data_IF_183250534789
#
_entry.id   IF_183250534789
#
_cell.length_a   1.000
_cell.length_b   1.000
_cell.length_c   1.000
_cell.angle_alpha   90.00
_cell.angle_beta   90.00
_cell.angle_gamma   90.00
#
_symmetry.space_group_name_H-M   'P 1'
#
loop_
_entity.id
_entity.type
_entity.pdbx_description
1 polymer ?
#
# COMPACT_ATOMS: atom_id res chain seq x y z
N UNK A 1 16.07 19.16 6.51
CA UNK A 1 14.56 20.15 6.63
C UNK A 1 13.59 18.97 6.91
N UNK A 2 12.65 20.01 7.68
CA UNK A 2 11.40 19.24 7.76
C UNK A 2 10.73 19.15 6.32
N UNK A 3 11.03 19.74 5.45
CA UNK A 3 10.81 19.36 4.41
C UNK A 3 11.54 18.24 3.21
N UNK A 4 12.68 18.18 3.52
CA UNK A 4 12.91 16.63 3.70
C UNK A 4 12.75 15.32 4.25
N UNK A 5 12.53 15.52 5.54
CA UNK A 5 11.66 14.51 6.29
C UNK A 5 10.19 14.07 6.09
N UNK A 6 9.50 15.23 5.81
CA UNK A 6 8.61 15.17 4.97
C UNK A 6 8.15 14.44 3.90
N UNK A 7 9.14 14.60 3.12
CA UNK A 7 8.91 13.53 1.28
C UNK A 7 9.70 13.07 1.96
N UNK A 8 10.65 12.34 2.58
CA UNK A 8 10.91 11.14 2.84
C UNK A 8 10.34 10.15 3.43
N UNK A 9 8.99 10.64 4.25
CA UNK A 9 7.95 10.12 4.93
C UNK A 9 6.84 9.81 4.16
N UNK A 10 6.30 10.47 3.06
CA UNK A 10 5.64 9.98 1.97
C UNK A 10 5.60 9.09 0.84
N UNK A 11 7.37 9.56 0.33
CA UNK A 11 7.73 8.24 -0.46
C UNK A 11 8.18 7.19 -0.02
N UNK A 12 8.39 7.16 1.39
CA UNK A 12 8.63 5.66 1.93
C UNK A 12 7.58 4.82 2.15
N UNK A 13 6.32 5.27 2.02
CA UNK A 13 4.91 4.55 2.22
C UNK A 13 4.48 4.83 0.42
N UNK A 14 4.79 5.27 -0.21
CA UNK A 14 3.82 5.39 -1.82
C UNK A 14 4.70 5.06 -2.81
N UNK A 15 6.07 5.30 -2.81
CA UNK A 15 7.06 5.00 -4.00
C UNK A 15 7.16 6.24 -4.47
N UNK A 16 7.96 6.42 -5.94
CA UNK A 16 8.21 7.24 -6.42
C UNK A 16 7.74 7.48 -7.67
N UNK A 17 7.32 6.65 -8.35
CA UNK A 17 6.12 5.61 -9.08
C UNK A 17 5.21 5.15 -9.48
N UNK A 18 4.13 5.06 -10.16
CA UNK A 18 3.34 3.95 -10.22
C UNK A 18 2.61 3.50 -11.19
N UNK A 19 2.93 2.72 -11.82
CA UNK A 19 2.52 1.69 -13.15
C UNK A 19 1.03 1.45 -12.91
N UNK A 20 -0.12 1.87 -13.80
CA UNK A 20 -1.44 1.44 -13.42
C UNK A 20 -2.43 1.34 -14.94
N UNK A 21 -3.27 0.59 -14.73
CA UNK A 21 -4.28 1.06 -16.24
C UNK A 21 -4.47 1.99 -16.22
N UNK A 22 -4.77 2.70 -17.60
CA UNK A 22 -5.24 3.81 -18.25
C UNK A 22 -6.49 4.08 -18.13
N UNK A 23 -7.34 2.49 -18.03
CA UNK A 23 -8.42 2.74 -17.91
C UNK A 23 -9.48 2.45 -16.44
N UNK A 24 -8.39 2.60 -15.51
CA UNK A 24 -9.04 2.74 -14.17
C UNK A 24 -9.58 1.40 -13.70
N UNK A 25 -8.87 0.18 -14.57
CA UNK A 25 -9.40 -1.14 -14.30
C UNK A 25 -8.31 -2.08 -13.33
N UNK A 26 -8.39 -2.83 -12.38
CA UNK A 26 -7.61 -3.62 -12.09
C UNK A 26 -6.38 -4.40 -13.12
N UNK A 27 -5.25 -4.47 -12.74
CA UNK A 27 -4.20 -5.51 -13.08
C UNK A 27 -4.36 -6.55 -13.08
N UNK A 28 -3.65 -7.76 -14.00
CA UNK A 28 -3.88 -8.76 -14.28
C UNK A 28 -2.34 -9.22 -13.42
N UNK A 29 -2.02 -9.68 -12.46
CA UNK A 29 -1.13 -10.48 -11.61
C UNK A 29 -0.25 -10.89 -12.51
N UNK A 30 0.32 -10.30 -13.38
CA UNK A 30 1.57 -10.92 -14.33
C UNK A 30 2.51 -10.95 -13.54
N UNK A 31 3.50 -12.30 -13.29
CA UNK A 31 4.83 -12.28 -13.17
C UNK A 31 5.80 -12.20 -13.56
N UNK A 32 5.80 -11.98 -14.91
CA UNK A 32 7.32 -11.64 -15.80
C UNK A 32 6.90 -9.95 -16.22
N UNK A 33 6.18 -8.84 -15.35
CA UNK A 33 6.41 -7.65 -15.83
C UNK A 33 6.83 -7.09 -14.55
N UNK A 34 7.34 -7.38 -13.45
CA UNK A 34 8.45 -6.75 -12.49
C UNK A 34 9.73 -6.86 -13.04
N UNK A 35 10.06 -8.08 -13.74
CA UNK A 35 11.39 -8.65 -14.14
C UNK A 35 11.48 -7.48 -15.72
N UNK A 36 10.91 -7.56 -16.38
CA UNK A 36 10.69 -5.70 -17.80
C UNK A 36 11.29 -5.00 -16.85
N UNK A 37 10.52 -4.82 -15.73
CA UNK A 37 11.21 -3.30 -15.06
C UNK A 37 12.11 -3.21 -14.41
N UNK A 38 13.24 -4.22 -14.10
CA UNK A 38 13.82 -4.16 -13.45
C UNK A 38 14.87 -4.58 -14.36
N UNK A 39 14.42 -4.55 -15.74
CA UNK A 39 15.84 -4.92 -16.99
C UNK A 39 16.23 -3.34 -17.20
N UNK A 40 15.55 -2.25 -17.01
CA UNK A 40 15.40 -1.55 -17.48
C UNK A 40 16.61 -0.57 -16.33
N UNK A 41 16.16 -0.77 -14.54
CA UNK A 41 17.33 -0.81 -13.76
C UNK A 41 17.49 -1.82 -12.58
N UNK A 42 18.32 -2.47 -12.54
CA UNK A 42 18.35 -3.42 -11.45
C UNK A 42 18.43 -2.93 -10.06
N UNK A 43 17.85 -1.41 -10.11
CA UNK A 43 18.33 -0.94 -8.26
C UNK A 43 16.94 -0.49 -8.20
N UNK A 44 15.90 -0.57 -9.26
CA UNK A 44 14.42 -0.58 -8.82
C UNK A 44 14.14 -1.41 -7.62
N UNK A 45 13.25 -1.09 -6.89
CA UNK A 45 12.07 -2.30 -6.17
C UNK A 45 10.62 -1.66 -6.96
N UNK A 46 10.04 -3.08 -6.89
CA UNK A 46 9.87 -2.75 -7.73
C UNK A 46 7.94 -4.01 -6.64
N UNK A 47 7.31 -3.32 -6.24
CA UNK A 47 5.92 -3.88 -5.46
C UNK A 47 4.78 -4.24 -6.21
N UNK A 48 3.67 -5.31 -6.15
CA UNK A 48 2.34 -5.11 -6.21
C UNK A 48 1.62 -4.79 -5.09
N UNK A 49 0.61 -3.65 -5.52
CA UNK A 49 0.18 -3.01 -4.75
C UNK A 49 -1.43 -3.10 -4.95
N UNK A 50 -2.15 -3.41 -4.18
CA UNK A 50 -3.97 -3.38 -3.96
C UNK A 50 -4.50 -2.23 -2.76
N UNK A 51 -4.72 -1.11 -3.35
CA UNK A 51 -5.11 0.21 -2.60
C UNK A 51 -6.61 0.03 -2.09
N UNK A 52 -7.22 -0.22 -0.98
CA UNK A 52 -8.84 -0.57 -1.01
C UNK A 52 -9.14 0.70 0.77
N UNK A 53 -10.07 0.87 0.11
CA UNK A 53 -11.02 2.27 1.46
C UNK A 53 -12.01 0.98 2.43
N UNK A 54 -12.33 1.07 4.09
CA UNK A 54 -13.29 0.64 4.24
C UNK A 54 -13.34 1.42 5.47
N UNK A 55 -14.29 0.47 6.33
CA UNK A 55 -14.61 0.75 7.80
C UNK A 55 -14.05 -0.14 8.57
N UNK A 56 -13.34 0.48 9.78
CA UNK A 56 -12.59 -0.21 10.44
C UNK A 56 -13.85 -0.39 11.94
N UNK A 57 -14.17 -1.12 12.63
CA UNK A 57 -14.67 -1.57 13.67
C UNK A 57 -13.85 -2.43 14.95
N UNK A 58 -13.92 -1.67 15.79
CA UNK A 58 -13.56 -2.36 16.95
C UNK A 58 -13.93 -1.94 18.94
N UNK A 59 -15.10 -2.73 19.50
CA UNK A 59 -15.82 -2.67 20.56
C UNK A 59 -16.91 -1.62 20.01
N UNK A 60 -16.82 0.03 20.44
CA UNK A 60 -17.85 1.18 20.06
C UNK A 60 -17.23 2.06 19.35
N UNK A 61 -16.15 1.47 18.81
CA UNK A 61 -15.45 2.61 17.97
C UNK A 61 -15.67 2.19 16.24
N UNK A 62 -15.36 3.10 15.54
CA UNK A 62 -15.47 3.21 13.96
C UNK A 62 -15.01 3.70 13.91
N UNK A 63 -14.25 3.83 12.20
CA UNK A 63 -13.88 5.25 11.15
C UNK A 63 -13.33 4.15 10.37
N UNK A 64 -13.17 5.64 9.34
CA UNK A 64 -12.88 5.10 7.85
C UNK A 64 -11.19 4.69 7.66
N UNK A 65 -10.76 3.84 6.76
CA UNK A 65 -9.41 3.74 6.78
C UNK A 65 -9.11 3.31 5.49
N UNK A 66 -7.81 3.28 5.71
CA UNK A 66 -6.80 2.65 4.30
C UNK A 66 -6.57 1.75 4.48
N UNK A 67 -6.73 0.73 3.12
CA UNK A 67 -5.93 -0.69 3.30
C UNK A 67 -5.09 -0.27 2.33
N UNK A 68 -3.65 -1.34 2.49
CA UNK A 68 -3.00 -1.10 1.58
C UNK A 68 -2.54 -2.77 1.44
N UNK A 69 -2.62 -3.50 0.19
CA UNK A 69 -2.77 -4.88 0.53
C UNK A 69 -0.88 -5.15 -0.24
N UNK A 70 0.03 -5.55 0.38
CA UNK A 70 1.43 -5.82 0.00
C UNK A 70 1.79 -7.10 0.51
N UNK A 71 3.17 -7.49 -0.44
CA UNK A 71 3.85 -8.73 0.28
C UNK A 71 4.93 -8.18 1.48
N UNK A 72 5.45 -8.47 2.14
CA UNK A 72 6.41 -9.07 3.04
C UNK A 72 7.76 -7.58 2.65
N UNK A 73 8.26 -8.22 1.28
CA UNK A 73 9.22 -7.09 0.40
C UNK A 73 9.05 -5.97 0.89
N UNK A 74 7.68 -5.93 0.88
CA UNK A 74 7.42 -3.91 0.75
C UNK A 74 8.05 -3.75 2.09
N UNK A 75 8.02 -4.06 3.21
CA UNK A 75 8.14 -3.18 4.68
C UNK A 75 10.16 -4.32 4.67
N UNK A 76 10.64 -4.71 3.51
CA UNK A 76 11.99 -4.70 3.56
C UNK A 76 13.14 -4.22 3.35
N UNK A 77 12.27 -3.71 2.20
CA UNK A 77 13.01 -2.87 1.08
C UNK A 77 12.72 -1.19 1.80
N UNK A 78 12.04 -1.00 2.50
CA UNK A 78 11.92 0.25 2.83
C UNK A 78 12.60 0.80 4.55
N UNK A 79 13.13 1.40 4.72
CA UNK A 79 14.16 1.90 5.40
C UNK A 79 13.22 2.28 6.73
N UNK A 80 12.07 2.99 6.05
CA UNK A 80 11.18 3.92 7.42
C UNK A 80 10.54 2.55 8.24
N UNK A 81 9.78 1.35 7.14
CA UNK A 81 8.84 0.81 7.92
C UNK A 81 9.72 -0.63 8.44
N UNK A 82 11.13 -0.77 8.08
CA UNK A 82 12.01 -1.85 8.36
C UNK A 82 12.51 -1.52 9.86
N UNK A 83 12.63 -0.11 10.25
CA UNK A 83 12.92 0.06 12.09
C UNK A 83 11.66 0.08 12.80
N UNK A 84 10.77 -0.25 11.93
CA UNK A 84 9.16 -0.02 12.91
C UNK A 84 8.71 -1.24 13.11
N UNK A 85 9.36 -2.54 12.63
CA UNK A 85 8.49 -3.39 12.44
C UNK A 85 9.69 -4.62 12.54
N UNK A 86 9.18 -5.23 13.90
CA UNK A 86 10.12 -6.71 14.01
C UNK A 86 9.88 -7.90 12.80
N UNK A 87 11.17 -8.52 13.20
CA UNK A 87 11.01 -9.58 11.53
C UNK A 87 9.78 -10.64 12.01
N UNK A 88 9.94 -10.97 13.33
CA UNK A 88 9.00 -11.47 13.92
C UNK A 88 7.71 -11.58 13.26
N UNK A 89 7.25 -10.04 12.70
CA UNK A 89 6.05 -10.22 12.63
C UNK A 89 5.84 -10.05 10.92
N UNK A 90 6.71 -9.33 10.41
CA UNK A 90 7.21 -10.23 9.09
C UNK A 90 6.79 -11.03 8.68
N UNK A 91 7.29 -12.17 9.19
CA UNK A 91 6.77 -13.83 8.98
C UNK A 91 5.36 -14.20 9.07
N UNK A 92 4.92 -13.50 10.33
CA UNK A 92 3.29 -14.02 10.20
C UNK A 92 1.92 -12.99 9.24
N UNK A 93 2.62 -12.14 9.42
CA UNK A 93 2.46 -11.21 7.78
C UNK A 93 2.24 -12.27 6.58
N UNK A 94 3.85 -12.41 6.11
CA UNK A 94 3.90 -13.08 4.84
C UNK A 94 3.20 -14.35 4.97
N UNK A 95 2.96 -14.94 6.60
CA UNK A 95 2.21 -16.42 6.44
C UNK A 95 0.62 -16.09 6.19
N UNK A 96 0.09 -14.80 5.53
CA UNK A 96 -0.95 -14.19 5.83
C UNK A 96 -2.29 -14.36 7.27
N UNK A 97 -1.35 -14.54 8.61
CA UNK A 97 -1.54 -14.70 9.89
C UNK A 97 -2.83 -13.66 10.13
N UNK A 98 -2.04 -12.23 9.70
CA UNK A 98 -3.41 -10.87 9.97
C UNK A 98 -2.45 -9.73 8.91
N UNK A 99 -2.86 -8.69 9.96
CA UNK A 99 -2.74 -6.89 9.54
C UNK A 99 -1.98 -6.77 10.40
N UNK A 100 -1.30 -5.42 10.12
CA UNK A 100 -0.30 -4.05 10.82
C UNK A 100 -1.25 -2.92 10.74
N UNK A 101 -1.04 -2.29 11.96
CA UNK A 101 -2.19 -1.28 12.49
C UNK A 101 -1.41 -0.59 12.97
N UNK A 102 -1.17 1.26 12.76
CA UNK A 102 -0.35 2.06 13.20
C UNK A 102 -0.49 1.70 14.55
N UNK A 103 0.93 2.44 14.79
CA UNK A 103 0.87 2.59 16.59
C UNK A 103 -0.07 3.92 16.97
N UNK A 104 -0.18 5.25 16.19
CA UNK A 104 -1.07 5.85 16.79
C UNK A 104 -2.61 5.40 16.95
N UNK A 105 -2.89 4.27 16.14
CA UNK A 105 -4.34 4.02 16.59
C UNK A 105 -4.33 2.47 17.57
N UNK A 106 -3.00 2.12 17.70
CA UNK A 106 -3.38 0.65 18.93
C UNK A 106 -3.32 2.01 20.74
N UNK A 107 -2.03 2.73 20.33
CA UNK A 107 -2.85 3.47 21.69
C UNK A 107 -4.15 4.11 21.78
N UNK A 108 -4.62 4.85 20.88
CA UNK A 108 -6.21 5.44 20.31
C UNK A 108 -6.82 4.23 21.21
N UNK A 109 -7.33 2.95 21.07
CA UNK A 109 -7.69 1.69 21.13
C UNK A 109 -7.39 0.72 22.21
N UNK A 110 -6.49 0.97 22.68
CA UNK A 110 -5.68 -0.04 23.59
C UNK A 110 -5.47 -1.45 22.78
N UNK A 111 -4.85 -1.56 22.04
CA UNK A 111 -5.00 -2.88 21.12
C UNK A 111 -3.91 -3.34 21.39
N UNK A 112 -3.85 -4.49 21.37
CA UNK A 112 -2.93 -5.72 21.26
C UNK A 112 -2.51 -6.66 20.36
N UNK A 113 -1.51 -7.35 20.17
CA UNK A 113 -1.05 -8.12 18.96
C UNK A 113 -2.17 -9.35 19.20
N UNK A 114 -2.79 -10.15 18.67
CA UNK A 114 -3.68 -11.11 18.44
C UNK A 114 -5.05 -10.41 18.47
N UNK A 115 -5.56 -9.51 19.05
CA UNK A 115 -7.04 -8.93 18.65
C UNK A 115 -7.18 -8.62 17.28
N UNK A 116 -8.79 -8.75 17.45
CA UNK A 116 -9.05 -8.92 16.09
C UNK A 116 -9.77 -7.19 16.03
N UNK A 117 -9.56 -7.15 14.98
CA UNK A 117 -10.74 -6.04 14.18
C UNK A 117 -11.36 -6.63 13.10
N UNK A 118 -12.87 -5.77 12.89
CA UNK A 118 -13.91 -5.48 12.05
C UNK A 118 -13.49 -4.80 10.67
N UNK A 119 -13.48 -5.30 9.59
CA UNK A 119 -13.25 -4.26 8.49
C UNK A 119 -14.09 -5.14 7.79
N UNK A 120 -15.19 -3.87 7.21
CA UNK A 120 -15.69 -3.38 6.12
C UNK A 120 -15.64 -2.70 4.76
N UNK A 121 -15.19 -3.67 3.68
CA UNK A 121 -15.44 -3.12 2.59
C UNK A 121 -16.29 -1.71 2.10
N UNK A 122 -15.83 -1.01 1.61
CA UNK A 122 -16.17 -0.06 1.28
C UNK A 122 -17.09 -0.32 -0.35
N UNK A 123 -16.63 -1.76 -1.34
CA UNK A 123 -17.53 -1.82 -2.41
C UNK A 123 -18.25 -2.71 -1.92
N UNK A 124 -19.73 -2.45 -2.67
CA UNK A 124 -20.79 -3.54 -2.74
C UNK A 124 -20.67 -4.38 -3.83
N UNK A 125 -21.40 -5.44 -3.42
CA UNK A 125 -21.34 -6.82 -4.05
C UNK A 125 -22.27 -7.66 -4.15
N UNK A 126 -22.86 -7.58 -5.15
CA UNK A 126 -24.42 -7.91 -5.37
C UNK A 126 -24.78 -9.25 -4.76
N UNK A 127 -25.82 -9.49 -3.94
CA UNK A 127 -26.08 -10.59 -3.71
C UNK A 127 -27.91 -10.74 -3.83
N UNK A 128 -28.60 -11.77 -3.36
CA UNK A 128 -29.76 -12.09 -3.48
C UNK A 128 -30.52 -11.12 -2.48
N UNK A 129 -30.16 -10.54 -1.83
CA UNK A 129 -30.63 -9.57 -0.70
C UNK A 129 -30.56 -7.87 -0.78
N UNK A 130 -30.00 -7.64 -2.49
CA UNK A 130 -29.41 -6.34 -2.43
C UNK A 130 -27.51 -6.27 -2.66
N UNK A 131 -27.65 -5.11 -2.86
CA UNK A 131 -25.60 -4.87 -2.58
C UNK A 131 -25.33 -4.59 -1.37
N UNK A 132 -24.68 -5.68 -0.59
CA UNK A 132 -24.06 -5.73 0.30
C UNK A 132 -22.50 -5.33 0.38
N UNK A 133 -21.82 -4.80 1.51
CA UNK A 133 -20.37 -4.56 1.74
C UNK A 133 -20.42 -6.24 2.61
N UNK A 134 -18.85 -6.29 1.72
CA UNK A 134 -18.12 -7.25 2.63
C UNK A 134 -17.33 -7.12 4.22
N UNK A 135 -17.81 -7.80 5.10
CA UNK A 135 -17.12 -7.65 6.17
C UNK A 135 -16.66 -8.87 6.64
N UNK A 136 -14.88 -8.54 7.41
CA UNK A 136 -14.82 -9.77 8.17
C UNK A 136 -13.52 -9.30 9.38
N UNK A 137 -13.43 -10.29 9.79
CA UNK A 137 -12.52 -10.00 11.38
C UNK A 137 -10.89 -10.35 10.76
N UNK A 138 -10.25 -9.60 11.25
CA UNK A 138 -8.53 -9.72 10.72
C UNK A 138 -7.94 -9.55 11.84
N UNK A 139 -6.69 -10.73 12.21
CA UNK A 139 -6.30 -10.93 13.61
C UNK A 139 -4.99 -9.72 12.97
N UNK A 140 -4.42 -8.76 14.44
CA UNK A 140 -3.36 -8.12 14.24
C UNK A 140 -2.44 -9.00 14.83
N UNK A 141 -1.36 -9.01 14.28
CA UNK A 141 0.19 -9.22 14.15
C UNK A 141 1.62 -8.11 13.79
N UNK A 142 1.09 -7.33 13.84
CA UNK A 142 2.14 -6.33 13.78
C UNK A 142 1.38 -4.68 13.99
N UNK A 143 2.45 -4.06 14.26
CA UNK A 143 1.91 -2.57 14.84
C UNK A 143 3.38 -1.84 13.83
N UNK A 144 3.12 -0.58 12.88
CA UNK A 144 3.92 0.03 12.54
C UNK A 144 3.83 1.57 12.93
N UNK A 145 5.03 2.23 12.64
CA UNK A 145 4.91 3.69 12.97
C UNK A 145 5.69 4.24 11.71
N UNK A 146 5.10 5.51 11.06
CA UNK A 146 5.28 6.14 9.80
C UNK A 146 6.06 7.64 10.53
N UNK A 147 5.31 7.63 12.13
CA UNK A 147 5.72 9.39 12.38
C UNK A 147 4.79 10.13 11.44
N UNK A 148 3.74 9.76 10.35
CA UNK A 148 2.71 10.46 10.19
C UNK A 148 1.42 10.34 10.36
N UNK A 149 0.64 11.27 11.26
CA UNK A 149 -0.21 11.12 11.84
C UNK A 149 -1.62 10.30 11.46
N UNK A 150 -1.93 10.67 10.16
CA UNK A 150 -2.99 10.16 9.15
C UNK A 150 -2.94 8.35 9.07
N UNK A 151 -1.23 8.32 8.58
CA UNK A 151 -1.42 7.05 8.07
C UNK A 151 -1.06 6.09 9.50
N UNK A 152 -0.67 6.66 10.69
CA UNK A 152 -0.03 5.74 11.82
C UNK A 152 -1.86 5.79 12.23
N UNK A 153 -2.80 6.17 12.01
CA UNK A 153 -4.64 6.26 12.53
C UNK A 153 -5.48 5.39 11.67
N UNK A 154 -4.73 5.42 10.56
CA UNK A 154 -6.03 5.02 9.26
C UNK A 154 -5.58 4.32 8.50
N UNK A 155 -4.27 3.74 8.37
CA UNK A 155 -3.71 2.87 7.49
C UNK A 155 -3.68 1.61 7.78
N UNK A 156 -4.11 0.16 7.35
CA UNK A 156 -4.05 -0.88 7.47
C UNK A 156 -2.77 -1.45 6.83
N UNK A 157 -2.31 -2.37 6.55
CA UNK A 157 -1.53 -3.42 5.89
C UNK A 157 -2.05 -4.41 6.08
N UNK A 158 -2.55 -5.44 4.60
CA UNK A 158 -2.63 -6.61 5.15
C UNK A 158 -2.05 -7.21 3.60
N UNK A 159 -1.63 -8.68 4.15
CA UNK A 159 -1.07 -9.53 3.36
C UNK A 159 -1.90 -9.48 1.35
N UNK A 160 -1.22 -9.25 0.55
CA UNK A 160 -1.70 -8.53 -0.78
C UNK A 160 -3.03 -9.63 -1.15
N UNK A 161 -2.70 -11.37 -0.75
CA UNK A 161 -3.59 -12.59 -1.07
C UNK A 161 -4.60 -12.52 -0.25
N UNK A 162 -4.67 -12.31 1.25
CA UNK A 162 -5.69 -12.36 1.97
C UNK A 162 -6.59 -11.03 1.52
N UNK A 163 -6.31 -9.81 1.37
CA UNK A 163 -7.01 -8.09 0.70
C UNK A 163 -7.28 -9.28 -0.57
N UNK A 164 -6.68 -9.22 -1.55
CA UNK A 164 -7.33 -10.43 -2.86
C UNK A 164 -8.82 -11.17 -2.52
N UNK A 165 -8.74 -12.45 -1.27
CA UNK A 165 -9.24 -12.94 -1.40
C UNK A 165 -10.41 -12.22 -0.69
N UNK A 166 -10.10 -11.57 0.52
CA UNK A 166 -11.61 -10.35 1.16
C UNK A 166 -12.12 -9.77 0.15
N UNK A 167 -11.41 -8.79 -0.94
CA UNK A 167 -12.35 -7.98 -2.26
C UNK A 167 -13.09 -9.17 -3.43
N UNK A 168 -12.44 -10.59 -3.41
CA UNK A 168 -13.37 -11.09 -4.33
C UNK A 168 -12.75 -10.77 -5.46
N UNK A 169 -11.40 -10.24 -5.88
CA UNK A 169 -10.72 -9.39 -7.33
C UNK A 169 -10.28 -10.21 -7.86
N UNK A 170 -10.40 -11.22 -7.70
CA UNK A 170 -9.87 -12.55 -9.01
C UNK A 170 -8.59 -12.73 -8.94
N UNK A 171 -7.98 -12.50 -8.12
CA UNK A 171 -6.23 -11.97 -8.04
C UNK A 171 -5.85 -10.81 -8.45
N UNK A 172 -6.31 -9.67 -8.90
CA UNK A 172 -6.09 -8.57 -9.74
C UNK A 172 -5.01 -7.57 -8.71
N UNK A 173 -3.87 -7.09 -8.97
CA UNK A 173 -3.86 -5.53 -8.11
C UNK A 173 -3.98 -4.48 -8.79
N UNK A 174 -4.09 -3.29 -8.01
CA UNK A 174 -4.40 -1.87 -8.29
C UNK A 174 -3.17 -1.57 -9.49
N UNK A 175 -2.06 -1.44 -8.95
CA UNK A 175 -0.92 -1.27 -9.87
C UNK A 175 0.47 -1.70 -9.08
N UNK A 176 1.43 -1.38 -9.79
CA UNK A 176 2.87 -1.58 -9.26
C UNK A 176 3.17 -0.33 -8.59
N UNK A 177 4.43 -0.19 -7.72
CA UNK A 177 4.81 0.84 -6.89
C UNK A 177 6.58 0.41 -7.34
N UNK A 178 6.78 1.63 -8.13
CA UNK A 178 8.45 1.75 -7.99
C UNK A 178 9.03 2.77 -7.07
N UNK A 179 9.78 2.24 -6.26
CA UNK A 179 11.13 2.90 -5.64
C UNK A 179 12.30 3.14 -6.34
N UNK A 180 12.70 4.34 -6.91
CA UNK A 180 14.21 4.58 -7.43
C UNK A 180 15.28 4.84 -6.38
N UNK A 181 16.03 4.60 -6.35
CA UNK A 181 17.30 4.57 -5.07
C UNK A 181 17.84 6.11 -5.17
N UNK A 182 18.36 6.27 -6.57
CA UNK A 182 18.59 7.43 -6.60
C UNK A 182 17.33 8.43 -7.52
N UNK A 183 17.14 9.65 -6.56
CA UNK A 183 15.93 10.18 -7.30
C UNK A 183 16.28 11.09 -8.35
N UNK A 184 17.43 11.54 -8.59
CA UNK A 184 18.33 12.16 -10.00
C UNK A 184 18.03 11.57 -11.33
N UNK A 185 17.62 10.03 -11.09
CA UNK A 185 17.74 9.18 -12.06
C UNK A 185 16.39 9.21 -12.21
N UNK A 186 15.55 9.24 -11.69
CA UNK A 186 13.99 9.40 -11.66
C UNK A 186 13.15 9.67 -13.48
N UNK A 187 13.49 11.07 -13.49
CA UNK A 187 12.87 11.31 -15.15
C UNK A 187 13.48 10.31 -16.46
N UNK A 188 14.66 9.86 -15.96
CA UNK A 188 15.36 8.90 -17.43
C UNK A 188 14.81 7.41 -17.24
N UNK A 189 14.47 6.83 -16.02
CA UNK A 189 14.03 6.07 -15.57
C UNK A 189 12.57 5.90 -15.79
N UNK A 190 11.71 6.89 -15.82
CA UNK A 190 10.22 7.40 -16.41
C UNK A 190 10.16 6.96 -17.78
N UNK A 191 11.05 7.77 -18.45
CA UNK A 191 11.21 7.95 -20.09
C UNK A 191 11.46 6.45 -20.20
N UNK A 192 12.52 5.95 -19.77
CA UNK A 192 12.80 4.36 -20.27
C UNK A 192 12.11 3.23 -20.35
N UNK A 193 10.78 3.49 -18.59
CA UNK A 193 9.71 2.79 -18.34
C UNK A 193 8.43 2.56 -19.69
N UNK A 194 8.57 4.03 -19.67
CA UNK A 194 7.32 4.72 -21.14
C UNK A 194 7.69 3.74 -22.41
N UNK A 195 8.92 3.17 -22.67
CA UNK A 195 9.08 2.43 -23.78
C UNK A 195 9.27 1.59 -23.92
N UNK A 196 8.87 0.40 -22.42
CA UNK A 196 8.42 -0.65 -22.39
C UNK A 196 6.98 -1.15 -21.82
N UNK A 197 6.49 -0.29 -21.32
CA UNK A 197 4.79 -0.43 -20.52
C UNK A 197 4.00 -0.62 -22.16
N UNK A 198 3.25 -1.36 -22.20
CA UNK A 198 1.99 -1.41 -22.82
C UNK A 198 0.81 -0.35 -22.95
N UNK A 199 0.47 0.24 -24.07
CA UNK A 199 -0.60 1.24 -24.22
C UNK A 199 -1.54 1.54 -23.29
N UNK A 200 -2.24 0.59 -22.66
CA UNK A 200 -3.13 0.42 -21.63
C UNK A 200 -2.90 0.62 -20.01
N UNK A 201 -1.23 0.87 -20.04
CA UNK A 201 -0.41 1.19 -18.79
C UNK A 201 0.03 2.42 -19.29
N UNK A 202 -0.30 2.92 -17.50
CA UNK A 202 0.26 4.83 -18.03
C UNK A 202 1.15 4.27 -16.46
N UNK A 203 1.98 5.61 -16.79
CA UNK A 203 2.85 5.93 -15.38
C UNK A 203 2.17 7.00 -14.62
N UNK A 204 2.74 6.96 -13.03
CA UNK A 204 1.79 7.75 -12.53
C UNK A 204 3.10 8.51 -11.57
N UNK A 205 3.60 9.67 -11.54
CA UNK A 205 4.59 9.84 -10.71
C UNK A 205 3.83 10.71 -9.57
N UNK A 206 4.61 10.54 -8.06
CA UNK A 206 4.15 11.48 -6.84
C UNK A 206 3.62 12.37 -6.77
N UNK A 207 4.38 13.49 -7.58
CA UNK A 207 4.15 14.62 -7.98
C UNK A 207 2.89 15.10 -8.65
N UNK A 208 2.40 14.14 -9.33
CA UNK A 208 1.14 14.73 -9.92
C UNK A 208 0.34 14.23 -9.47
N UNK A 209 0.10 12.63 -8.67
CA UNK A 209 -0.40 12.78 -7.59
C UNK A 209 -1.14 13.67 -5.99
N UNK A 210 -0.19 14.29 -5.97
CA UNK A 210 -0.10 15.55 -5.05
C UNK A 210 0.69 16.91 -5.22
N UNK A 211 0.54 17.46 -6.04
CA UNK A 211 0.15 18.81 -6.91
C UNK A 211 0.71 20.00 -5.43
N UNK A 212 -0.30 20.04 -4.84
CA UNK A 212 -0.32 20.69 -3.54
C UNK A 212 0.82 20.87 -2.71
N UNK A 213 1.15 19.77 -2.24
CA UNK A 213 2.45 19.17 -1.80
C UNK A 213 3.83 19.48 -2.12
N UNK A 214 3.88 18.79 -3.33
CA UNK A 214 4.59 19.33 -4.17
C UNK A 214 5.34 20.72 -4.17
N UNK A 215 4.01 22.15 -5.15
CA UNK A 215 4.46 23.00 -4.81
C UNK A 215 4.44 23.89 -3.60
N UNK A 216 4.35 22.89 -2.28
CA UNK A 216 4.78 23.52 -0.55
C UNK A 216 5.71 22.97 -0.65
N UNK A 217 6.72 22.34 -1.33
CA UNK A 217 7.64 21.51 -1.27
C UNK A 217 9.36 22.41 -1.89
N UNK A 218 8.53 23.05 -2.89
CA UNK A 218 9.59 23.63 -3.71
C UNK A 218 9.20 25.29 -3.67
N UNK A 219 8.31 25.83 -3.05
CA UNK A 219 8.33 26.86 -2.23
C UNK A 219 9.26 26.89 -0.65
#
# INVERSE_FOLDING_TARGET
>A
SFREELTSKILGINGHLKIKSSYGNGLKNNSEFPDKILDVDKNLFVHKVIASQGLLSFKKYSSGILIKGVTENFFLERNILTKSISREFIQDFKSNKGIFVGEKLKKKLGLNIGDYLTIMSSQNYETIFGNLPRSANFKIVGFFNIGMYEYDTSLIFMPINLLQKFLDNNGQIDHYEIIVENFNDLELIKSELRQIIPDYLRIVDWRELNPSLFNAIEV
#
